data_IF_776309958876
#
_entry.id   IF_776309958876
#
_cell.length_a   1.000
_cell.length_b   1.000
_cell.length_c   1.000
_cell.angle_alpha   90.00
_cell.angle_beta   90.00
_cell.angle_gamma   90.00
#
_symmetry.space_group_name_H-M   'P 1'
#
loop_
_entity.id
_entity.type
_entity.pdbx_description
1 polymer ?
#
# COMPACT_ATOMS: atom_id res chain seq x y z
N UNK A 1 13.51 -17.90 -10.21
CA UNK A 1 13.24 -16.86 -10.90
C UNK A 1 11.88 -16.55 -10.78
N UNK A 2 10.77 -17.25 -11.25
CA UNK A 2 9.84 -17.23 -11.04
C UNK A 2 8.81 -16.85 -9.42
N UNK A 3 9.53 -17.10 -8.34
CA UNK A 3 8.84 -16.93 -6.75
C UNK A 3 9.22 -15.57 -6.83
N UNK A 4 10.05 -14.72 -7.20
CA UNK A 4 10.67 -13.17 -7.18
C UNK A 4 9.34 -12.36 -8.48
N UNK A 5 9.04 -12.72 -9.44
CA UNK A 5 8.92 -12.01 -10.16
C UNK A 5 6.78 -12.10 -9.70
N UNK A 6 6.76 -12.82 -9.08
CA UNK A 6 5.46 -13.40 -8.04
C UNK A 6 5.47 -12.20 -7.36
N UNK A 7 6.11 -12.27 -6.50
CA UNK A 7 6.05 -11.51 -5.31
C UNK A 7 6.67 -9.90 -5.89
N UNK A 8 7.14 -9.37 -6.70
CA UNK A 8 7.26 -8.34 -6.78
C UNK A 8 6.02 -8.00 -7.69
N UNK A 9 5.30 -8.59 -8.76
CA UNK A 9 3.64 -8.24 -8.74
C UNK A 9 2.44 -8.26 -7.47
N UNK A 10 2.86 -8.95 -6.57
CA UNK A 10 1.69 -8.72 -5.82
C UNK A 10 2.34 -7.51 -5.14
N UNK A 11 3.38 -7.10 -5.15
CA UNK A 11 3.73 -5.67 -3.71
C UNK A 11 3.30 -4.51 -4.48
N UNK A 12 3.22 -4.80 -6.23
CA UNK A 12 2.81 -3.48 -6.84
C UNK A 12 1.22 -3.48 -6.51
N UNK A 13 0.85 -4.55 -7.03
CA UNK A 13 -0.79 -4.71 -6.89
C UNK A 13 -1.25 -4.46 -5.83
N UNK A 14 -0.45 -5.03 -4.38
CA UNK A 14 -1.05 -4.59 -3.49
C UNK A 14 -0.98 -3.12 -3.02
N UNK A 15 0.32 -1.99 -3.52
CA UNK A 15 0.17 -0.77 -3.27
C UNK A 15 -0.57 0.46 -4.26
N UNK A 16 -1.11 -0.73 -5.53
CA UNK A 16 -2.15 -0.13 -6.24
C UNK A 16 -3.85 0.00 -5.92
N UNK A 17 -3.67 -1.23 -4.50
CA UNK A 17 -5.23 -1.16 -4.16
C UNK A 17 -4.98 -0.42 -3.31
N UNK A 18 -3.88 0.04 -2.00
CA UNK A 18 -4.05 0.73 -1.32
C UNK A 18 -4.24 2.43 -1.86
N UNK A 19 -3.50 2.77 -2.57
CA UNK A 19 -3.32 3.85 -3.66
C UNK A 19 -4.90 4.26 -3.74
N UNK A 20 -5.58 3.12 -4.91
CA UNK A 20 -6.82 3.59 -4.79
C UNK A 20 -7.69 3.28 -3.96
N UNK A 21 -7.62 2.13 -2.63
CA UNK A 21 -8.56 2.64 -1.51
C UNK A 21 -8.39 4.11 -0.80
N UNK A 22 -7.31 4.61 -0.54
CA UNK A 22 -7.34 5.77 -0.09
C UNK A 22 -7.57 6.79 -0.82
N UNK A 23 -7.95 6.67 -2.44
CA UNK A 23 -8.84 8.03 -2.21
C UNK A 23 -10.20 8.03 -2.07
N UNK A 24 -10.65 6.40 -0.89
CA UNK A 24 -12.33 6.99 -0.86
C UNK A 24 -12.53 7.52 0.00
N UNK A 25 -13.88 8.44 0.42
CA UNK A 25 -14.50 9.04 1.30
C UNK A 25 -14.99 8.39 2.20
N UNK A 26 -14.18 7.73 3.10
CA UNK A 26 -14.76 7.12 4.36
C UNK A 26 -15.72 7.84 5.19
N UNK A 27 -16.89 7.31 5.70
CA UNK A 27 -17.52 7.97 6.88
C UNK A 27 -16.77 8.11 7.82
N UNK A 28 -15.94 7.20 8.35
CA UNK A 28 -14.72 7.19 9.18
C UNK A 28 -13.66 6.83 8.86
N UNK A 29 -12.59 7.72 9.16
CA UNK A 29 -11.46 7.10 8.60
C UNK A 29 -10.61 6.31 9.53
N UNK A 30 -11.09 6.05 10.53
CA UNK A 30 -10.43 5.06 11.75
C UNK A 30 -10.74 3.46 11.09
N UNK A 31 -12.18 3.39 9.59
CA UNK A 31 -12.28 1.89 9.45
C UNK A 31 -10.88 1.78 8.01
N UNK A 32 -10.16 2.78 7.60
CA UNK A 32 -9.09 2.64 6.64
C UNK A 32 -8.96 0.99 6.81
N UNK A 33 -7.64 0.85 7.73
CA UNK A 33 -6.79 -0.36 8.36
C UNK A 33 -8.17 -1.27 8.76
N UNK A 34 -8.73 -1.02 9.52
CA UNK A 34 -9.58 -2.46 9.91
C UNK A 34 -10.51 -3.01 8.42
N UNK A 35 -10.83 -2.62 7.76
CA UNK A 35 -11.07 -2.54 6.07
C UNK A 35 -9.87 -3.50 5.25
N UNK A 36 -9.10 -3.14 5.27
CA UNK A 36 -8.39 -3.72 4.66
C UNK A 36 -7.47 -5.17 5.76
N UNK A 37 -7.48 -4.75 6.62
CA UNK A 37 -6.67 -5.89 7.69
C UNK A 37 -7.67 -7.04 7.23
N UNK A 38 -8.64 -7.78 7.30
CA UNK A 38 -9.12 -9.02 7.07
C UNK A 38 -8.44 -9.57 5.55
N UNK A 39 -8.51 -8.61 4.54
CA UNK A 39 -7.12 -9.21 3.48
C UNK A 39 -6.17 -9.48 3.95
N UNK A 40 -5.65 -8.74 4.24
CA UNK A 40 -4.14 -8.53 5.23
C UNK A 40 -3.61 -10.04 5.53
N UNK A 41 -4.83 -10.45 6.63
CA UNK A 41 -4.60 -11.31 7.52
C UNK A 41 -5.09 -12.93 6.55
N UNK A 42 -5.84 -12.59 5.80
CA UNK A 42 -6.09 -13.91 4.36
C UNK A 42 -4.80 -14.43 3.73
N UNK A 43 -4.38 -13.49 3.20
CA UNK A 43 -3.09 -12.94 2.19
C UNK A 43 -1.52 -13.51 2.91
N UNK A 44 -1.53 -12.68 4.43
CA UNK A 44 -0.14 -13.26 5.28
C UNK A 44 0.07 -14.53 5.39
N UNK A 45 -1.38 -15.53 5.69
CA UNK A 45 -1.44 -16.53 5.59
C UNK A 45 -1.15 -17.61 4.64
N UNK A 46 -0.99 -16.99 2.76
CA UNK A 46 -1.00 -17.61 1.72
C UNK A 46 0.28 -17.04 1.32
N UNK A 47 0.74 -15.89 2.14
CA UNK A 47 2.37 -15.89 1.27
C UNK A 47 3.30 -16.05 2.42
N UNK A 48 2.75 -16.19 3.26
CA UNK A 48 3.92 -16.83 4.97
C UNK A 48 4.52 -15.12 4.82
N UNK A 49 3.98 -14.21 5.51
CA UNK A 49 4.58 -12.82 5.49
C UNK A 49 3.58 -12.29 5.88
N UNK A 50 4.27 -11.03 7.18
CA UNK A 50 3.54 -10.38 8.21
C UNK A 50 2.71 -9.31 7.28
N UNK A 51 1.26 -8.87 7.71
CA UNK A 51 0.61 -7.69 7.66
C UNK A 51 0.74 -6.94 8.46
N UNK A 52 1.20 -5.80 8.06
CA UNK A 52 2.23 -4.71 8.92
C UNK A 52 1.01 -3.32 8.78
N UNK A 53 -0.04 -3.02 9.45
CA UNK A 53 -0.51 -1.67 9.48
C UNK A 53 -0.63 -1.17 8.09
N UNK A 54 -1.07 -2.04 7.12
CA UNK A 54 -1.32 -1.54 5.64
C UNK A 54 -0.34 -1.91 4.90
N UNK A 55 1.44 -2.58 4.89
CA UNK A 55 2.03 -2.72 4.49
C UNK A 55 2.66 -4.19 4.65
N UNK A 56 3.57 -4.59 3.76
CA UNK A 56 3.84 -6.09 4.18
C UNK A 56 5.33 -6.24 4.98
N UNK A 57 6.02 -6.91 5.46
CA UNK A 57 7.23 -7.11 6.02
C UNK A 57 8.15 -7.34 5.01
N UNK A 58 7.99 -8.32 4.25
CA UNK A 58 9.68 -8.77 3.33
C UNK A 58 9.37 -7.54 2.13
N UNK A 59 8.63 -6.36 2.33
CA UNK A 59 8.69 -5.22 1.24
C UNK A 59 8.46 -3.78 2.15
N UNK A 60 9.27 -4.14 3.25
CA UNK A 60 8.98 -2.84 4.06
C UNK A 60 9.66 -2.04 3.57
N UNK A 61 10.80 -1.84 3.37
CA UNK A 61 11.53 -0.72 2.23
C UNK A 61 10.37 0.22 1.48
N UNK A 62 9.75 -0.60 0.31
CA UNK A 62 9.28 0.22 -0.60
C UNK A 62 7.29 0.51 0.33
N UNK A 63 7.25 -0.22 1.15
CA UNK A 63 5.96 -0.12 1.75
C UNK A 63 6.17 1.19 2.34
N UNK A 64 7.21 1.38 2.94
CA UNK A 64 7.03 2.87 3.37
C UNK A 64 7.86 4.03 2.71
N UNK A 65 7.74 4.15 1.36
CA UNK A 65 7.85 4.97 0.53
C UNK A 65 6.42 5.93 0.07
N UNK A 66 5.20 5.52 0.46
CA UNK A 66 4.66 5.89 -0.12
C UNK A 66 4.34 7.61 0.52
N UNK A 67 3.75 8.47 -0.38
CA UNK A 67 4.28 9.62 0.13
C UNK A 67 2.15 10.51 0.30
N UNK A 68 2.16 11.63 0.73
CA UNK A 68 0.32 12.47 0.80
C UNK A 68 0.19 12.38 -0.68
N UNK A 69 -0.51 12.43 -1.39
CA UNK A 69 -0.95 13.32 -3.13
C UNK A 69 -1.01 14.46 -3.54
N UNK A 70 -1.65 15.20 -1.92
CA UNK A 70 -1.88 16.80 -1.84
C UNK A 70 -1.07 17.12 -0.63
N UNK A 71 -0.73 18.37 -0.54
CA UNK A 71 0.04 19.49 0.36
C UNK A 71 -0.52 20.38 0.89
N UNK A 72 -0.50 20.87 2.08
CA UNK A 72 -0.19 20.05 3.20
C UNK A 72 -1.50 18.78 3.68
N UNK A 73 -0.33 17.98 4.07
CA UNK A 73 -1.36 16.48 4.36
C UNK A 73 -2.00 16.91 6.19
N UNK A 74 -3.13 16.28 5.54
CA UNK A 74 -4.16 16.47 6.66
C UNK A 74 -3.91 14.92 7.24
N UNK A 75 -3.38 14.91 8.81
CA UNK A 75 -2.90 13.90 9.96
C UNK A 75 -4.58 13.40 9.74
N UNK A 76 -4.63 11.82 10.17
CA UNK A 76 -5.64 11.31 10.69
C UNK A 76 -5.86 11.34 11.83
N UNK A 77 -4.79 11.37 12.53
CA UNK A 77 -5.40 11.81 14.28
C UNK A 77 -5.82 10.26 15.38
N UNK A 78 -5.63 9.57 14.37
CA UNK A 78 -6.65 8.14 14.50
C UNK A 78 -5.54 7.84 15.60
N UNK A 79 -6.09 7.36 17.21
CA UNK A 79 -5.26 6.64 18.18
C UNK A 79 -4.90 4.94 17.48
N UNK A 80 -3.46 4.51 17.88
CA UNK A 80 -3.38 3.20 17.65
C UNK A 80 -2.93 3.21 16.21
N UNK A 81 -2.94 4.40 15.21
CA UNK A 81 -2.24 4.02 13.55
C UNK A 81 -0.78 4.28 14.01
N UNK A 82 0.13 3.91 13.20
CA UNK A 82 1.52 3.69 13.30
C UNK A 82 1.57 5.27 12.58
N UNK A 83 2.49 6.27 12.67
CA UNK A 83 2.77 7.43 12.05
C UNK A 83 3.72 6.93 10.64
N UNK A 84 4.12 5.99 10.40
CA UNK A 84 4.70 5.59 9.22
C UNK A 84 3.27 4.65 8.28
N UNK A 85 2.39 4.57 9.28
CA UNK A 85 1.39 3.42 8.19
C UNK A 85 0.83 4.55 7.34
N UNK A 86 0.23 4.50 5.68
CA UNK A 86 -0.22 5.17 5.05
C UNK A 86 -1.96 6.05 5.59
N UNK A 87 -2.71 5.36 6.60
CA UNK A 87 -3.47 5.27 7.18
C UNK A 87 -3.23 6.68 8.51
N UNK A 88 -2.10 7.02 8.69
CA UNK A 88 -1.95 8.29 9.73
C UNK A 88 -2.04 9.88 8.92
N UNK A 89 -2.68 9.91 7.37
CA UNK A 89 -2.61 10.68 6.70
C UNK A 89 -4.33 10.40 6.07
N UNK A 90 -5.25 11.59 6.10
CA UNK A 90 -6.44 11.43 5.64
C UNK A 90 -6.22 11.54 3.94
N UNK A 91 -6.56 11.40 3.03
CA UNK A 91 -7.08 11.40 1.78
C UNK A 91 -5.58 10.63 1.04
N UNK A 92 -5.85 11.21 -0.54
CA UNK A 92 -4.99 10.16 -1.14
C UNK A 92 -3.84 10.06 -1.17
N UNK A 93 -2.92 8.83 -1.49
CA UNK A 93 -2.12 9.01 -1.07
C UNK A 93 -1.08 8.41 -2.29
N UNK A 94 0.44 8.53 -2.52
CA UNK A 94 1.12 7.89 -4.15
C UNK A 94 1.98 6.57 -3.36
N UNK A 95 2.02 5.51 -3.84
CA UNK A 95 2.72 4.49 -4.11
C UNK A 95 4.17 4.96 -4.06
N UNK A 96 4.98 4.76 -3.19
CA UNK A 96 6.89 5.05 -3.38
C UNK A 96 7.06 4.50 -5.10
N UNK A 97 7.61 5.70 -5.53
CA UNK A 97 8.29 5.50 -7.13
C UNK A 97 9.60 4.38 -7.20
N UNK A 98 9.50 3.17 -6.61
CA UNK A 98 10.50 2.14 -6.48
C UNK A 98 9.92 1.11 -7.33
N UNK A 99 8.84 1.06 -8.05
CA UNK A 99 8.22 0.41 -8.96
C UNK A 99 8.75 0.23 -10.19
N UNK A 100 9.65 -0.56 -10.90
CA UNK A 100 9.91 -0.79 -12.53
C UNK A 100 8.85 -0.57 -12.94
N UNK A 101 8.71 0.70 -13.69
CA UNK A 101 7.49 0.98 -14.77
C UNK A 101 7.49 -0.38 -15.87
N UNK A 102 7.40 -0.81 -15.78
CA UNK A 102 6.68 -2.36 -17.10
C UNK A 102 6.21 -1.83 -18.40
N UNK A 103 5.72 -0.35 -18.31
CA UNK A 103 5.25 0.25 -19.29
C UNK A 103 6.94 0.71 -20.71
N UNK A 104 7.97 0.03 -20.94
CA UNK A 104 8.23 -0.10 -22.77
C UNK A 104 8.21 -1.20 -22.78
N UNK A 105 7.80 -2.12 -23.42
CA UNK A 105 8.01 -2.90 -24.47
C UNK A 105 7.27 -2.85 -25.48
N UNK A 106 7.27 -1.61 -26.31
CA UNK A 106 7.07 -1.32 -27.59
C UNK A 106 7.82 -1.99 -28.44
N UNK A 107 6.75 -2.74 -28.73
CA UNK A 107 7.53 -4.01 -30.25
C UNK A 107 7.86 -2.64 -31.24
N UNK A 108 8.97 -2.44 -31.60
CA UNK A 108 8.99 -1.78 -32.97
C UNK A 108 9.02 -2.73 -34.05
N UNK A 109 8.46 -2.74 -34.64
CA UNK A 109 8.43 -2.82 -36.60
C UNK A 109 9.52 -2.57 -36.76
#
# INVERSE_FOLDING_TARGET
MQKYMFQGLFFSTWSDLVQEYSTLQLKYESDRLPALAGIGDIVSRIISDQYLSGIWETNLSSGLLWNPAMYPAKLSGIAGVPSWSWASVIGPIKAGTGSISSRTIRHGH
#
